data_IF_593883844056
#
_entry.id   IF_593883844056
#
_cell.length_a   1.000
_cell.length_b   1.000
_cell.length_c   1.000
_cell.angle_alpha   90.00
_cell.angle_beta   90.00
_cell.angle_gamma   90.00
#
_symmetry.space_group_name_H-M   'P 1'
#
loop_
_entity.id
_entity.type
_entity.pdbx_description
1 polymer ?
#
# COMPACT_ATOMS: atom_id res chain seq x y z
N UNK A 1 -8.09 75.82 9.00
CA UNK A 1 -6.90 74.90 8.22
C UNK A 1 -7.95 73.53 8.39
N UNK A 2 -8.26 73.24 7.23
CA UNK A 2 -9.22 71.85 7.25
C UNK A 2 -8.37 70.71 7.02
N UNK A 3 -8.45 69.53 8.19
CA UNK A 3 -8.12 67.97 7.41
C UNK A 3 -9.17 67.33 8.01
N UNK A 4 -10.23 66.99 6.92
CA UNK A 4 -10.74 65.69 6.49
C UNK A 4 -9.68 64.80 6.82
N UNK A 5 -9.94 63.46 7.45
CA UNK A 5 -9.75 62.05 7.47
C UNK A 5 -10.45 61.15 6.70
N UNK A 6 -10.17 60.85 5.48
CA UNK A 6 -10.75 59.81 4.85
C UNK A 6 -10.83 58.43 5.24
N UNK A 7 -11.98 57.63 5.46
CA UNK A 7 -12.05 56.35 5.50
C UNK A 7 -11.30 55.15 4.91
N UNK A 8 -10.66 54.35 5.31
CA UNK A 8 -10.19 53.55 4.41
C UNK A 8 -9.35 51.97 5.41
N UNK A 9 -10.82 51.57 5.59
CA UNK A 9 -10.35 50.49 6.17
C UNK A 9 -11.13 49.47 5.68
N UNK A 10 -9.76 49.23 4.16
CA UNK A 10 -9.92 47.85 3.62
C UNK A 10 -9.22 46.82 4.13
N UNK A 11 -10.36 46.48 5.00
CA UNK A 11 -10.22 44.66 5.38
C UNK A 11 -10.97 43.37 4.69
N UNK A 12 -10.30 43.68 3.70
CA UNK A 12 -10.55 42.72 2.55
C UNK A 12 -10.03 40.90 2.99
N UNK A 13 -10.37 40.84 3.84
CA UNK A 13 -10.75 39.34 4.14
C UNK A 13 -10.40 38.68 2.65
N UNK A 14 -9.70 38.73 1.68
CA UNK A 14 -9.98 37.71 0.59
C UNK A 14 -8.69 37.12 0.39
N UNK A 15 -8.41 36.23 1.70
CA UNK A 15 -7.25 35.50 1.85
C UNK A 15 -8.16 34.12 2.35
N UNK A 16 -9.10 33.65 2.03
CA UNK A 16 -9.81 32.25 2.22
C UNK A 16 -8.95 31.79 1.16
N UNK A 17 -7.37 31.14 1.22
CA UNK A 17 -7.08 30.44 0.69
C UNK A 17 -8.03 29.21 0.49
N UNK A 18 -8.51 28.67 -0.22
CA UNK A 18 -9.14 27.41 -0.31
C UNK A 18 -8.67 26.26 0.56
N UNK A 19 -8.68 25.73 1.64
CA UNK A 19 -8.38 24.41 2.24
C UNK A 19 -9.62 23.39 0.93
N UNK A 20 -8.65 23.25 0.03
CA UNK A 20 -8.60 22.30 -0.19
C UNK A 20 -9.17 20.80 0.17
N UNK A 21 -10.56 20.89 0.64
CA UNK A 21 -11.04 19.32 0.97
C UNK A 21 -10.45 18.85 0.17
N UNK A 22 -9.45 17.57 0.62
CA UNK A 22 -9.01 16.51 -0.55
C UNK A 22 -10.23 15.56 -0.66
N UNK A 23 -10.23 15.58 -1.96
CA UNK A 23 -11.55 14.11 -2.28
C UNK A 23 -10.80 13.30 -2.08
N UNK A 24 -12.16 12.40 -2.00
CA UNK A 24 -11.88 11.12 -1.82
C UNK A 24 -10.86 9.96 -2.83
N UNK A 25 -10.82 10.29 -3.91
CA UNK A 25 -9.96 9.79 -4.88
C UNK A 25 -8.65 10.70 -5.04
N UNK A 26 -8.16 11.70 -4.13
CA UNK A 26 -6.90 12.16 -3.85
C UNK A 26 -6.29 11.81 -2.64
N UNK A 27 -6.93 11.48 -1.69
CA UNK A 27 -6.90 10.44 -0.75
C UNK A 27 -6.30 8.93 -0.50
N UNK A 28 -7.17 8.43 -1.45
CA UNK A 28 -6.76 6.79 -2.30
C UNK A 28 -5.79 6.98 -3.63
N UNK A 29 -5.74 7.93 -3.88
CA UNK A 29 -4.40 7.90 -5.42
C UNK A 29 -3.16 8.05 -4.52
N UNK A 30 -2.99 8.66 -3.05
CA UNK A 30 -1.90 9.23 -2.52
C UNK A 30 -1.11 7.77 -1.77
N UNK A 31 -2.69 7.50 -1.07
CA UNK A 31 -2.36 6.17 -0.29
C UNK A 31 -1.42 4.99 -1.25
N UNK A 32 -2.28 5.09 -2.67
CA UNK A 32 -1.94 3.84 -3.65
C UNK A 32 -0.57 4.28 -4.15
N UNK A 33 -0.13 5.08 -4.27
CA UNK A 33 1.01 5.63 -5.12
C UNK A 33 2.21 6.36 -4.40
N UNK A 34 2.10 6.61 -3.32
CA UNK A 34 2.73 7.26 -2.26
C UNK A 34 3.05 5.68 -0.68
N UNK A 35 2.03 5.74 -0.54
CA UNK A 35 2.31 5.12 0.96
C UNK A 35 2.43 3.82 0.47
N UNK A 36 1.17 2.67 -0.27
CA UNK A 36 2.05 1.90 -0.31
C UNK A 36 2.88 0.98 -1.01
N UNK A 37 3.40 2.04 -1.98
CA UNK A 37 4.86 1.79 -2.94
C UNK A 37 5.88 2.19 -2.58
N UNK A 38 6.30 3.21 -1.18
CA UNK A 38 7.03 3.19 -0.53
C UNK A 38 7.25 2.33 0.46
N UNK A 39 6.37 1.68 1.45
CA UNK A 39 6.07 0.75 2.04
C UNK A 39 6.22 -0.77 1.52
N UNK A 40 6.70 -1.05 0.16
CA UNK A 40 6.88 -1.96 -0.79
C UNK A 40 8.69 -1.86 -0.92
N UNK A 41 8.82 -0.97 -1.44
CA UNK A 41 10.23 -0.55 -2.04
C UNK A 41 10.69 -0.61 -0.82
N UNK A 42 10.86 -0.08 0.36
CA UNK A 42 11.27 -0.21 1.35
C UNK A 42 11.63 -1.38 2.45
N UNK A 43 10.05 -1.91 2.20
CA UNK A 43 10.41 -3.33 2.63
C UNK A 43 10.65 -4.56 1.89
N UNK A 44 10.86 -4.51 0.42
CA UNK A 44 10.97 -5.30 -0.33
C UNK A 44 12.16 -6.39 0.53
N UNK A 45 13.44 -6.02 0.19
CA UNK A 45 14.02 -7.47 1.15
C UNK A 45 13.80 -7.61 2.20
N UNK A 46 13.15 -7.13 3.61
CA UNK A 46 13.39 -7.43 4.70
C UNK A 46 11.92 -8.60 5.08
N UNK A 47 10.87 -8.54 3.87
CA UNK A 47 10.03 -9.63 3.44
C UNK A 47 10.76 -10.94 2.76
N UNK A 48 11.20 -10.55 2.20
CA UNK A 48 12.21 -11.67 1.64
C UNK A 48 12.77 -12.56 2.90
N UNK A 49 13.68 -11.90 3.29
CA UNK A 49 14.41 -12.69 4.35
C UNK A 49 13.57 -12.86 5.35
N UNK A 50 12.59 -12.38 6.02
CA UNK A 50 11.62 -12.52 6.78
C UNK A 50 10.79 -14.10 6.44
N UNK A 51 10.84 -13.58 5.21
CA UNK A 51 9.77 -15.11 4.61
C UNK A 51 10.67 -15.94 4.60
N UNK A 52 12.01 -16.13 3.98
CA UNK A 52 13.01 -17.27 4.14
C UNK A 52 13.72 -18.02 5.46
N UNK A 53 13.76 -17.24 6.43
CA UNK A 53 14.59 -17.21 8.03
C UNK A 53 13.48 -17.70 8.76
N UNK A 54 13.34 -18.93 8.95
CA UNK A 54 13.01 -19.52 10.07
C UNK A 54 13.00 -18.88 11.42
N UNK A 55 14.13 -18.71 11.96
CA UNK A 55 14.99 -17.89 12.89
C UNK A 55 14.74 -16.64 13.58
N UNK A 56 14.18 -15.94 11.96
CA UNK A 56 13.57 -14.04 12.71
C UNK A 56 12.86 -14.13 13.16
N UNK A 57 13.29 -13.16 14.15
CA UNK A 57 12.23 -13.00 15.32
C UNK A 57 10.47 -12.55 15.22
N UNK A 58 9.66 -13.63 15.53
CA UNK A 58 8.50 -13.72 15.52
C UNK A 58 7.50 -12.48 15.90
N UNK A 59 8.22 -11.62 16.83
CA UNK A 59 7.55 -10.48 16.98
C UNK A 59 7.74 -9.37 15.79
N UNK A 60 9.16 -9.41 15.27
CA UNK A 60 9.24 -9.13 13.76
C UNK A 60 8.15 -9.03 12.66
N UNK A 61 7.92 -10.76 12.59
CA UNK A 61 7.61 -11.42 11.53
C UNK A 61 6.17 -10.80 11.42
N UNK A 62 4.94 -10.60 13.06
CA UNK A 62 4.01 -10.46 13.31
C UNK A 62 3.65 -9.11 12.92
N UNK A 63 5.06 -7.93 13.11
CA UNK A 63 5.00 -6.55 12.87
C UNK A 63 4.36 -6.10 11.61
N UNK A 64 6.00 -7.03 10.50
CA UNK A 64 5.57 -6.97 9.26
C UNK A 64 4.46 -7.46 8.65
N UNK A 65 3.88 -8.83 9.26
CA UNK A 65 2.37 -9.53 8.97
C UNK A 65 1.08 -8.57 8.86
N UNK A 66 1.07 -7.41 10.19
CA UNK A 66 0.45 -6.93 10.34
C UNK A 66 -0.13 -5.63 9.60
N UNK A 67 1.62 -4.80 9.32
CA UNK A 67 1.58 -3.80 8.07
C UNK A 67 1.50 -4.11 6.79
N UNK A 68 1.87 -5.38 6.47
CA UNK A 68 1.68 -5.56 5.15
C UNK A 68 0.15 -5.85 4.80
N UNK A 69 -0.32 -6.34 5.61
CA UNK A 69 -2.10 -6.66 5.86
C UNK A 69 -2.62 -5.33 5.58
N UNK A 70 -2.11 -4.61 6.48
CA UNK A 70 -3.36 -3.22 6.69
C UNK A 70 -3.18 -2.72 5.03
N UNK A 71 -1.66 -3.04 4.59
CA UNK A 71 -1.34 -1.85 3.15
C UNK A 71 -1.89 -2.29 2.18
N UNK A 72 -2.02 -3.58 2.08
CA UNK A 72 -2.22 -4.21 0.79
C UNK A 72 -4.10 -4.11 0.91
N UNK A 73 -4.57 -4.43 1.97
CA UNK A 73 -6.10 -4.71 2.26
C UNK A 73 -6.72 -3.60 2.06
N UNK A 74 -6.45 -2.70 2.71
CA UNK A 74 -7.05 -1.20 2.04
C UNK A 74 -6.46 -0.67 0.72
N UNK A 75 -5.40 -1.19 0.10
CA UNK A 75 -5.56 -0.55 -1.64
C UNK A 75 -5.83 -1.42 -2.27
N UNK A 76 -6.24 -2.53 -1.75
CA UNK A 76 -7.24 -3.64 -2.71
C UNK A 76 -8.77 -2.89 -3.11
N UNK A 77 -9.05 -2.72 -1.35
CA UNK A 77 -10.41 -2.44 -1.18
C UNK A 77 -10.89 -1.09 -1.71
N UNK A 78 -10.21 0.08 -1.57
CA UNK A 78 -10.23 0.92 -1.89
C UNK A 78 -9.63 1.42 -3.34
N UNK A 79 -9.30 0.50 -4.42
CA UNK A 79 -9.05 0.48 -5.62
C UNK A 79 -10.27 -0.52 -6.51
N UNK A 80 -10.81 -1.33 -5.49
CA UNK A 80 -12.44 -2.17 -6.05
C UNK A 80 -13.29 -1.13 -6.00
N UNK A 81 -12.90 -0.16 -4.86
CA UNK A 81 -14.26 0.85 -5.13
C UNK A 81 -14.38 1.69 -6.55
N UNK A 82 -12.91 2.09 -6.93
CA UNK A 82 -13.11 3.18 -8.05
C UNK A 82 -12.79 2.28 -9.65
N UNK A 83 -12.47 0.82 -9.56
CA UNK A 83 -12.41 0.36 -10.42
C UNK A 83 -12.45 -1.14 -10.63
N UNK A 84 -13.07 -1.90 -12.14
CA UNK A 84 -13.70 -3.53 -11.75
C UNK A 84 -12.62 -4.38 -11.12
N UNK A 85 -11.45 -4.09 -10.97
CA UNK A 85 -10.37 -5.07 -10.39
C UNK A 85 -9.41 -4.38 -9.63
N UNK A 86 -8.93 -4.29 -8.49
CA UNK A 86 -7.78 -3.54 -8.28
C UNK A 86 -6.78 -3.92 -8.55
N UNK A 87 -6.31 -4.96 -9.53
CA UNK A 87 -4.94 -5.18 -10.60
C UNK A 87 -5.02 -4.47 -11.46
N UNK A 88 -6.35 -3.87 -11.94
CA UNK A 88 -6.49 -2.43 -12.97
C UNK A 88 -6.44 -0.87 -12.69
N UNK A 89 -6.62 -1.03 -10.97
CA UNK A 89 -6.05 -0.10 -9.96
C UNK A 89 -4.70 0.00 -10.24
N UNK A 90 -4.16 -0.98 -9.66
CA UNK A 90 -2.32 -0.95 -9.48
C UNK A 90 -1.73 -0.45 -10.95
N UNK A 91 -2.01 -0.75 -12.49
CA UNK A 91 -1.74 -0.25 -13.40
C UNK A 91 -1.82 0.85 -13.58
N UNK A 92 -3.27 1.47 -13.99
CA UNK A 92 -3.44 2.76 -13.66
C UNK A 92 -2.80 3.92 -12.64
N UNK A 93 -2.43 3.86 -11.73
CA UNK A 93 -1.62 4.04 -10.71
C UNK A 93 0.05 4.06 -10.98
N UNK A 94 0.60 3.17 -12.16
CA UNK A 94 1.63 3.49 -12.50
C UNK A 94 2.92 2.57 -11.56
N UNK A 95 2.12 1.73 -11.16
CA UNK A 95 3.37 0.72 -10.55
C UNK A 95 4.16 -0.61 -11.37
N UNK A 96 5.31 0.02 -11.43
CA UNK A 96 6.36 -0.42 -11.91
C UNK A 96 6.63 -2.42 -12.00
N UNK A 97 7.46 -3.23 -12.59
CA UNK A 97 7.93 -4.21 -12.91
C UNK A 97 8.41 -4.68 -11.24
N UNK A 98 9.10 -3.16 -10.24
CA UNK A 98 9.92 -3.70 -8.72
C UNK A 98 8.28 -3.20 -7.92
N UNK A 99 7.70 -2.55 -8.14
CA UNK A 99 6.39 -2.36 -7.62
C UNK A 99 5.43 -3.17 -7.19
N UNK A 100 5.20 -4.18 -8.16
CA UNK A 100 4.34 -4.95 -8.71
C UNK A 100 5.10 -6.70 -7.86
N UNK A 101 6.37 -6.92 -8.21
CA UNK A 101 6.81 -8.05 -7.83
C UNK A 101 7.45 -7.90 -5.97
N UNK A 102 7.38 -6.69 -5.52
CA UNK A 102 6.75 -6.41 -4.18
C UNK A 102 5.91 -6.71 -3.71
N UNK A 103 4.85 -6.31 -4.26
CA UNK A 103 2.88 -6.54 -3.95
C UNK A 103 2.79 -8.13 -3.81
N UNK A 104 3.58 -8.68 -5.05
CA UNK A 104 3.79 -10.47 -5.36
C UNK A 104 3.85 -10.57 -4.05
N UNK A 105 5.69 -10.53 -3.49
CA UNK A 105 6.11 -11.02 -1.95
C UNK A 105 5.15 -10.54 -0.88
N UNK A 106 4.92 -9.11 -0.68
CA UNK A 106 3.76 -9.05 0.10
C UNK A 106 2.55 -10.36 0.31
N UNK A 107 2.28 -10.74 -0.85
CA UNK A 107 1.16 -11.70 -1.11
C UNK A 107 1.33 -13.30 -0.31
N UNK A 108 2.67 -12.90 -0.75
CA UNK A 108 3.43 -14.82 -0.25
C UNK A 108 4.10 -14.78 1.40
N UNK A 109 4.75 -13.54 1.94
CA UNK A 109 4.46 -13.43 3.00
C UNK A 109 3.70 -13.98 3.80
N UNK A 110 2.39 -13.00 3.41
CA UNK A 110 1.20 -13.01 4.66
C UNK A 110 0.51 -14.29 3.91
N UNK A 111 0.60 -14.80 3.48
CA UNK A 111 0.43 -16.40 3.03
C UNK A 111 1.32 -17.07 4.45
N UNK A 112 2.49 -17.16 3.68
CA UNK A 112 3.65 -18.42 4.54
C UNK A 112 3.29 -17.66 6.54
N UNK A 113 3.34 -16.33 6.13
CA UNK A 113 3.09 -16.55 7.63
C UNK A 113 1.97 -16.73 8.82
N UNK A 114 0.36 -16.88 8.08
CA UNK A 114 -0.68 -17.09 8.29
C UNK A 114 -0.76 -18.90 8.29
N UNK A 115 0.00 -19.80 7.01
CA UNK A 115 0.00 -21.27 7.49
C UNK A 115 1.31 -21.37 8.61
N UNK A 116 2.55 -20.94 9.25
CA UNK A 116 3.33 -21.29 10.09
C UNK A 116 3.19 -20.50 11.48
N UNK A 117 1.65 -20.00 11.86
CA UNK A 117 1.47 -19.08 12.79
C UNK A 117 1.81 -19.50 14.23
N UNK A 118 2.70 -18.88 14.85
CA UNK A 118 2.67 -19.33 16.49
C UNK A 118 2.00 -19.16 17.49
N UNK A 119 1.06 -20.31 18.13
CA UNK A 119 -0.17 -20.26 18.60
C UNK A 119 -0.15 -18.79 19.66
N UNK A 120 0.87 -17.97 20.11
CA UNK A 120 0.13 -17.14 20.71
C UNK A 120 0.17 -15.47 19.77
N UNK A 121 0.04 -15.54 18.70
CA UNK A 121 -0.45 -14.56 17.85
C UNK A 121 -1.33 -15.15 16.69
N UNK A 122 -1.46 -16.70 16.98
CA UNK A 122 -3.08 -17.16 15.96
C UNK A 122 -3.81 -17.00 16.81
N UNK A 123 -3.73 -16.59 18.05
CA UNK A 123 -4.87 -16.07 18.54
C UNK A 123 -5.99 -14.90 18.40
N UNK A 124 -4.80 -13.66 17.69
CA UNK A 124 -5.12 -12.59 17.60
C UNK A 124 -5.48 -12.53 16.43
N UNK A 125 -5.26 -13.62 15.28
CA UNK A 125 -5.86 -13.91 13.62
C UNK A 125 -7.71 -13.91 13.47
N UNK A 126 -8.01 -13.39 13.26
CA UNK A 126 -10.11 -13.62 12.68
C UNK A 126 -10.20 -14.24 11.76
N UNK A 127 -10.73 -15.31 11.55
CA UNK A 127 -11.27 -15.98 10.40
C UNK A 127 -11.28 -15.29 9.04
N UNK A 128 -11.93 -14.22 9.20
CA UNK A 128 -11.94 -13.12 8.05
C UNK A 128 -10.71 -12.64 7.58
N UNK A 129 -9.33 -12.29 7.98
CA UNK A 129 -8.47 -12.06 8.22
C UNK A 129 -7.61 -13.41 7.41
N UNK A 130 -7.69 -14.84 8.01
CA UNK A 130 -7.66 -15.75 7.26
C UNK A 130 -7.59 -15.86 5.92
N UNK A 131 -8.93 -16.13 5.88
CA UNK A 131 -9.51 -16.07 4.40
C UNK A 131 -9.24 -14.84 3.52
N UNK A 132 -8.80 -13.73 3.96
CA UNK A 132 -9.00 -12.62 2.94
C UNK A 132 -7.29 -12.87 2.66
N UNK A 133 -6.33 -12.92 3.37
CA UNK A 133 -4.41 -13.51 3.15
C UNK A 133 -4.98 -14.21 1.87
N UNK A 134 -5.82 -15.74 2.01
CA UNK A 134 -5.81 -16.55 0.90
C UNK A 134 -6.19 -16.12 -0.48
N UNK A 135 -7.16 -15.56 -0.35
CA UNK A 135 -7.98 -14.52 -1.35
C UNK A 135 -6.83 -13.75 -1.92
N UNK A 136 -5.68 -12.63 -1.38
CA UNK A 136 -5.10 -12.08 -1.68
C UNK A 136 -4.18 -12.81 -2.49
N UNK A 137 -3.55 -14.07 -1.78
CA UNK A 137 -2.46 -14.88 -2.38
C UNK A 137 -2.50 -15.65 -3.95
N UNK A 138 -4.07 -16.23 -3.51
CA UNK A 138 -4.87 -16.59 -5.00
C UNK A 138 -4.42 -15.65 -6.16
N UNK A 139 -5.18 -13.55 -6.02
CA UNK A 139 -4.70 -13.31 -6.75
C UNK A 139 -3.66 -12.74 -7.39
N UNK A 140 -2.52 -13.43 -6.73
CA UNK A 140 -1.05 -13.28 -6.92
C UNK A 140 -0.45 -13.30 -8.34
N UNK A 141 -1.21 -14.32 -8.89
CA UNK A 141 -1.05 -14.72 -10.29
C UNK A 141 -1.52 -13.27 -11.52
N UNK A 142 -2.57 -12.56 -10.72
CA UNK A 142 -2.66 -11.94 -12.01
C UNK A 142 -1.80 -10.39 -11.68
N UNK A 143 -1.46 -10.66 -10.11
CA UNK A 143 -0.06 -9.69 -10.40
C UNK A 143 1.01 -10.02 -11.34
N UNK A 144 1.51 -11.08 -11.06
CA UNK A 144 2.12 -11.65 -11.82
C UNK A 144 2.70 -11.44 -13.25
N UNK A 145 0.82 -11.54 -13.80
CA UNK A 145 0.68 -11.31 -15.37
C UNK A 145 1.30 -9.45 -15.60
N UNK A 146 0.50 -9.03 -14.70
CA UNK A 146 0.34 -7.63 -14.90
C UNK A 146 1.99 -7.01 -15.16
N UNK A 147 2.63 -7.68 -13.60
CA UNK A 147 4.10 -7.37 -13.35
C UNK A 147 4.90 -8.10 -14.82
N UNK A 148 4.85 -8.59 -15.33
CA UNK A 148 5.65 -9.36 -16.56
C UNK A 148 4.99 -8.84 -17.67
N UNK A 149 3.97 -8.33 -17.79
CA UNK A 149 4.05 -7.29 -18.94
C UNK A 149 4.66 -5.92 -18.80
N UNK A 150 5.56 -5.61 -17.52
CA UNK A 150 6.20 -4.41 -17.60
C UNK A 150 7.63 -4.43 -18.09
N UNK A 151 8.24 -3.00 -18.12
CA UNK A 151 10.25 -3.46 -18.28
C UNK A 151 10.50 -3.82 -17.59
N UNK A 152 11.81 -4.37 -17.61
CA UNK A 152 12.50 -5.55 -16.36
C UNK A 152 13.61 -4.76 -16.29
N UNK A 153 14.18 -3.50 -17.10
CA UNK A 153 15.53 -3.10 -17.51
C UNK A 153 16.16 -2.55 -16.04
N UNK A 154 15.26 -1.73 -15.14
CA UNK A 154 15.26 -0.67 -14.27
C UNK A 154 15.76 -1.40 -12.56
N UNK A 155 15.51 -2.57 -12.54
CA UNK A 155 15.78 -2.97 -10.97
C UNK A 155 16.82 -4.38 -10.76
N UNK A 156 17.37 -4.53 -9.93
CA UNK A 156 18.37 -5.46 -9.53
C UNK A 156 17.74 -6.02 -8.39
N UNK A 157 16.72 -6.67 -8.13
CA UNK A 157 15.82 -7.80 -7.53
C UNK A 157 16.83 -8.48 -6.43
N UNK A 158 16.61 -8.88 -5.77
CA UNK A 158 17.78 -10.01 -4.75
C UNK A 158 16.21 -11.53 -5.34
N UNK A 159 15.58 -11.58 -5.54
CA UNK A 159 14.36 -12.30 -5.91
C UNK A 159 13.18 -11.83 -6.72
N UNK A 160 12.64 -12.86 -7.79
CA UNK A 160 11.80 -12.69 -8.13
C UNK A 160 10.25 -13.31 -7.83
N UNK A 161 9.63 -13.10 -7.43
CA UNK A 161 8.30 -13.80 -7.12
C UNK A 161 7.41 -14.75 -7.84
N UNK A 162 7.36 -16.12 -7.06
CA UNK A 162 6.60 -16.67 -8.09
C UNK A 162 5.07 -17.47 -7.67
#
# INVERSE_FOLDING_TARGET
MKITLLPILVLSCIFLTSCKASTDKEDIDNYVKVDLKNYATDNYRLLIEANKNVNTEPALKNSLFNNAYVKLGTARSLLNEQYPDWIDGLEKNGYDYGDLNTVCWMTVFMENYVNNIEGKYKKDLKDETLNDVHNLYNERQKIIKLRDSKDRTAKNFVEVCE
#
